data_IF_772509295171
#
_entry.id   IF_772509295171
#
_cell.length_a   1.000
_cell.length_b   1.000
_cell.length_c   1.000
_cell.angle_alpha   90.00
_cell.angle_beta   90.00
_cell.angle_gamma   90.00
#
_symmetry.space_group_name_H-M   'P 1'
#
loop_
_entity.id
_entity.type
_entity.pdbx_description
1 polymer ?
#
# COMPACT_ATOMS: atom_id res chain seq x y z
N UNK A 1 2.42 -1.87 -3.62
CA UNK A 1 3.15 -1.93 -5.05
C UNK A 1 2.41 -1.52 -6.11
N UNK A 2 2.98 -0.87 -7.17
CA UNK A 2 2.07 -0.68 -8.68
C UNK A 2 2.87 -1.01 -10.04
N UNK A 3 2.06 -1.48 -10.94
CA UNK A 3 2.84 -1.69 -12.31
C UNK A 3 3.31 -0.35 -13.09
N UNK A 4 2.41 0.86 -13.18
CA UNK A 4 2.55 2.24 -14.03
C UNK A 4 2.47 2.91 -12.99
N UNK A 5 3.48 4.10 -13.34
CA UNK A 5 3.33 5.44 -12.79
C UNK A 5 2.37 6.03 -12.68
N UNK A 6 0.87 6.18 -13.77
CA UNK A 6 0.27 6.48 -13.56
C UNK A 6 -0.88 5.86 -12.41
N UNK A 7 -0.95 4.82 -11.96
CA UNK A 7 -1.57 4.51 -10.63
C UNK A 7 -0.61 4.72 -9.55
N UNK A 8 0.77 4.96 -9.74
CA UNK A 8 1.36 5.44 -8.65
C UNK A 8 0.68 6.85 -8.29
N UNK A 9 0.28 7.86 -9.06
CA UNK A 9 -0.57 9.21 -9.12
C UNK A 9 -1.58 9.03 -8.32
N UNK A 10 -2.52 7.92 -9.34
CA UNK A 10 -4.08 7.36 -8.16
C UNK A 10 -3.85 7.28 -7.19
N UNK A 11 -2.73 6.61 -6.81
CA UNK A 11 -2.99 5.97 -4.80
C UNK A 11 -3.16 7.29 -4.10
N UNK A 12 -1.14 8.11 -4.84
CA UNK A 12 -0.89 8.73 -3.75
C UNK A 12 -2.52 9.92 -3.67
N UNK A 13 -3.01 10.18 -4.74
CA UNK A 13 -3.57 11.09 -4.68
C UNK A 13 -3.21 12.87 -5.05
N UNK A 14 -4.28 13.54 -4.99
CA UNK A 14 -3.22 15.75 -4.78
C UNK A 14 -3.43 15.50 -3.62
N UNK A 15 -2.02 15.87 -3.26
CA UNK A 15 -1.14 16.25 -2.34
C UNK A 15 -0.79 15.15 -0.99
N UNK A 16 -0.67 13.76 -1.37
CA UNK A 16 -0.92 12.30 -0.65
C UNK A 16 -2.15 12.30 -0.05
N UNK A 17 -3.44 13.13 -0.33
CA UNK A 17 -4.83 12.75 0.30
C UNK A 17 -5.49 11.36 0.17
N UNK A 18 -5.25 10.68 -0.86
CA UNK A 18 -6.17 9.45 -0.50
C UNK A 18 -4.78 8.44 -0.27
N UNK A 19 -3.71 8.40 0.12
CA UNK A 19 -2.88 7.22 0.74
C UNK A 19 -2.67 7.69 2.37
N UNK A 20 -2.88 9.37 2.79
CA UNK A 20 -3.50 9.37 3.78
C UNK A 20 -4.99 9.14 4.40
N UNK A 21 -5.77 8.97 3.15
CA UNK A 21 -7.32 8.42 3.64
C UNK A 21 -7.11 6.48 4.03
N UNK A 22 -6.22 6.52 3.21
CA UNK A 22 -5.86 5.02 3.21
C UNK A 22 -5.50 4.59 4.48
N UNK A 23 -4.13 5.00 4.57
CA UNK A 23 -3.83 4.85 5.76
C UNK A 23 -4.49 5.07 7.15
N UNK A 24 -5.31 6.16 7.23
CA UNK A 24 -6.06 6.28 8.08
C UNK A 24 -6.80 5.49 8.69
N UNK A 25 -7.05 4.98 7.57
CA UNK A 25 -8.48 4.00 7.47
C UNK A 25 -7.82 2.83 8.30
N UNK A 26 -7.07 2.55 7.86
CA UNK A 26 -6.05 1.06 7.67
C UNK A 26 -5.22 0.75 9.36
N UNK A 27 -5.14 2.34 9.75
CA UNK A 27 -4.22 2.33 10.77
C UNK A 27 -5.65 2.13 11.97
N UNK A 28 -6.67 2.80 11.46
CA UNK A 28 -7.91 2.47 13.10
C UNK A 28 -8.35 1.17 12.96
N UNK A 29 -8.18 0.27 11.51
CA UNK A 29 -8.15 -1.15 11.94
C UNK A 29 -7.43 -2.20 12.71
N UNK A 30 -6.34 -1.75 12.17
CA UNK A 30 -5.12 -2.16 13.49
C UNK A 30 -5.17 -1.72 14.52
N UNK A 31 -5.02 -0.52 14.89
CA UNK A 31 -5.20 -0.63 16.14
C UNK A 31 -6.77 -0.72 17.31
N UNK A 32 -7.78 -0.80 16.33
CA UNK A 32 -8.68 -1.78 16.93
C UNK A 32 -8.74 -3.26 17.17
N UNK A 33 -7.72 -3.92 16.12
CA UNK A 33 -7.70 -5.28 16.77
C UNK A 33 -6.14 -5.52 17.49
N UNK A 34 -5.43 -4.31 17.60
CA UNK A 34 -3.86 -4.84 18.40
C UNK A 34 -4.46 -4.30 19.75
N UNK A 35 -5.76 -3.06 20.39
CA UNK A 35 -5.51 -2.80 21.38
C UNK A 35 -4.96 -1.82 21.81
N UNK A 36 -3.46 -1.53 21.05
CA UNK A 36 -2.50 -0.67 21.22
C UNK A 36 -2.67 0.72 20.20
N UNK A 37 -1.96 2.00 20.18
CA UNK A 37 -1.35 3.05 19.41
C UNK A 37 -0.61 2.37 18.33
N UNK A 38 -0.68 2.70 17.27
CA UNK A 38 -0.04 1.98 16.22
C UNK A 38 0.43 3.39 15.13
N UNK A 39 1.81 3.40 14.60
CA UNK A 39 2.01 4.65 13.73
C UNK A 39 2.41 3.62 12.22
N UNK A 40 1.56 3.68 11.46
CA UNK A 40 1.40 3.44 10.10
C UNK A 40 2.19 4.20 8.93
N UNK A 41 3.52 3.76 8.57
CA UNK A 41 3.92 4.26 7.12
C UNK A 41 3.38 3.47 5.95
N UNK A 42 3.22 4.60 5.07
CA UNK A 42 3.14 3.84 3.87
C UNK A 42 4.17 4.57 2.53
N UNK A 43 4.40 3.28 1.90
CA UNK A 43 5.32 3.77 0.71
C UNK A 43 4.30 3.30 -0.56
N UNK A 44 4.34 3.62 -1.64
CA UNK A 44 4.02 3.78 -3.05
C UNK A 44 5.62 3.91 -3.95
N UNK A 45 5.60 1.95 -4.37
CA UNK A 45 6.93 1.96 -5.02
C UNK A 45 6.18 1.20 -6.93
N UNK A 46 6.76 1.61 -7.59
CA UNK A 46 6.53 1.37 -8.77
C UNK A 46 7.14 -0.06 -9.12
N UNK A 47 6.64 -1.33 -9.53
CA UNK A 47 7.58 -1.85 -10.12
C UNK A 47 7.25 -2.67 -11.56
N UNK A 48 7.65 -2.69 -12.43
CA UNK A 48 6.42 -3.12 -13.62
C UNK A 48 6.84 -4.46 -13.99
N UNK A 49 5.55 -4.72 -14.22
CA UNK A 49 6.11 -6.71 -14.16
C UNK A 49 5.29 -7.49 -13.17
N UNK A 50 5.48 -7.12 -11.97
CA UNK A 50 5.24 -8.02 -10.98
C UNK A 50 4.68 -8.95 -10.64
N UNK A 51 3.03 -8.63 -11.28
CA UNK A 51 2.32 -9.54 -11.04
C UNK A 51 2.71 -10.88 -11.66
N UNK A 52 3.32 -10.92 -12.82
CA UNK A 52 3.76 -11.80 -13.57
C UNK A 52 5.33 -12.68 -13.44
N UNK A 53 5.80 -11.77 -12.50
CA UNK A 53 7.10 -12.55 -11.80
C UNK A 53 6.68 -13.52 -10.52
N UNK A 54 6.67 -14.72 -10.82
CA UNK A 54 6.55 -15.51 -9.23
C UNK A 54 7.40 -15.42 -8.58
N UNK A 55 8.42 -14.94 -8.53
CA UNK A 55 9.15 -14.83 -7.49
C UNK A 55 8.84 -13.41 -6.69
N UNK A 56 8.35 -12.42 -7.37
CA UNK A 56 7.01 -11.39 -6.54
C UNK A 56 5.99 -11.65 -5.86
N UNK A 57 5.32 -12.33 -6.97
CA UNK A 57 4.25 -13.14 -6.20
C UNK A 57 4.19 -14.07 -5.08
N UNK A 58 5.25 -14.69 -4.76
CA UNK A 58 5.77 -15.68 -3.59
C UNK A 58 5.66 -13.99 -2.28
N UNK A 59 7.11 -13.71 -2.68
CA UNK A 59 7.11 -12.37 -2.05
C UNK A 59 6.10 -12.07 -1.42
N UNK A 60 5.43 -11.22 -1.95
CA UNK A 60 4.09 -10.74 -1.84
C UNK A 60 2.51 -12.10 -0.74
N UNK A 61 2.91 -12.74 -1.12
CA UNK A 61 2.35 -14.04 -0.11
C UNK A 61 0.99 -14.20 -1.16
N UNK A 62 0.89 -13.80 -2.61
CA UNK A 62 -0.24 -14.42 -3.33
C UNK A 62 0.26 -15.74 -3.87
N UNK A 63 1.06 -16.85 -3.59
CA UNK A 63 1.60 -18.29 -4.24
C UNK A 63 2.02 -18.59 -2.64
#
# INVERSE_FOLDING_TARGET
HVERDAHKRIVLGRGGSRIRAIGQASRREIEAFLGCRVFLELFVHVQKNWTDSQGQLRRFGYE
#
